data_IF_771909269053
#
_entry.id   IF_771909269053
#
_cell.length_a   1.000
_cell.length_b   1.000
_cell.length_c   1.000
_cell.angle_alpha   90.00
_cell.angle_beta   90.00
_cell.angle_gamma   90.00
#
_symmetry.space_group_name_H-M   'P 1'
#
loop_
_entity.id
_entity.type
_entity.pdbx_description
1 polymer ?
#
# COMPACT_ATOMS: atom_id res chain seq x y z
N UNK A 1 10.90 -28.18 -16.59
CA UNK A 1 10.48 -26.88 -16.74
C UNK A 1 10.05 -25.84 -15.76
N UNK A 2 10.55 -24.33 -16.65
CA UNK A 2 9.97 -23.41 -15.45
C UNK A 2 8.26 -23.73 -15.07
N UNK A 3 8.20 -22.82 -13.60
CA UNK A 3 6.71 -23.17 -13.28
C UNK A 3 6.50 -21.89 -14.47
N UNK A 4 5.23 -21.22 -15.14
CA UNK A 4 4.67 -20.29 -14.95
C UNK A 4 3.76 -19.47 -14.46
N UNK A 5 3.69 -18.10 -13.72
CA UNK A 5 3.10 -17.72 -12.76
C UNK A 5 2.69 -16.34 -13.17
N UNK A 6 1.01 -16.38 -13.24
CA UNK A 6 0.41 -15.23 -13.59
C UNK A 6 -0.23 -14.57 -12.53
N UNK A 7 0.04 -12.29 -12.59
CA UNK A 7 -0.40 -12.16 -12.17
C UNK A 7 -1.73 -11.12 -12.57
N UNK A 8 -2.96 -11.51 -12.35
CA UNK A 8 -4.37 -10.72 -12.17
C UNK A 8 -4.29 -9.39 -11.34
N UNK A 9 -3.86 -8.15 -11.84
CA UNK A 9 -4.08 -6.79 -11.07
C UNK A 9 -5.08 -5.96 -11.16
N UNK A 10 -5.69 -5.83 -12.16
CA UNK A 10 -6.34 -4.67 -12.91
C UNK A 10 -6.82 -3.24 -12.12
N UNK A 11 -7.00 -2.09 -12.62
CA UNK A 11 -7.10 -0.61 -11.87
C UNK A 11 -7.11 0.03 -13.06
N UNK A 12 -8.23 1.02 -12.82
CA UNK A 12 -8.68 2.11 -13.03
C UNK A 12 -7.42 3.37 -12.74
N UNK A 13 -6.94 3.44 -11.74
CA UNK A 13 -6.47 4.75 -10.88
C UNK A 13 -5.23 3.37 -10.15
N UNK A 14 -3.63 4.08 -10.18
CA UNK A 14 -2.89 3.57 -9.60
C UNK A 14 -3.01 3.82 -8.14
N UNK A 15 -3.20 2.99 -7.38
CA UNK A 15 -3.46 2.72 -6.00
C UNK A 15 -2.14 2.07 -5.42
N UNK A 16 -1.41 2.22 -4.37
CA UNK A 16 -0.43 1.61 -3.57
C UNK A 16 -0.17 -0.17 -3.74
N UNK A 17 -0.77 -0.86 -3.36
CA UNK A 17 -1.24 -1.98 -3.83
C UNK A 17 -0.77 -2.63 -5.80
N UNK A 18 -0.63 -1.59 -6.35
CA UNK A 18 -0.11 -1.79 -7.63
C UNK A 18 1.41 -2.19 -7.22
N UNK A 19 2.23 -0.93 -6.45
CA UNK A 19 3.49 -1.31 -6.48
C UNK A 19 4.17 -2.84 -5.50
N UNK A 20 2.82 -2.93 -4.69
CA UNK A 20 2.85 -4.31 -3.76
C UNK A 20 3.49 -5.35 -4.77
N UNK A 21 1.99 -5.66 -5.70
CA UNK A 21 1.83 -6.39 -6.26
C UNK A 21 3.13 -6.67 -8.03
N UNK A 22 3.42 -5.28 -8.25
CA UNK A 22 4.75 -5.42 -8.91
C UNK A 22 6.00 -5.91 -8.42
N UNK A 23 5.92 -5.30 -6.85
CA UNK A 23 7.44 -5.83 -6.49
C UNK A 23 7.32 -7.44 -5.55
N UNK A 24 5.93 -8.07 -5.76
CA UNK A 24 5.52 -9.30 -5.64
C UNK A 24 6.28 -10.27 -6.58
N UNK A 25 5.84 -9.63 -7.64
CA UNK A 25 6.41 -10.33 -9.08
C UNK A 25 7.79 -10.26 -9.31
N UNK A 26 8.41 -9.26 -9.08
CA UNK A 26 9.97 -9.06 -9.27
C UNK A 26 10.74 -10.15 -8.14
N UNK A 27 9.77 -9.94 -7.08
CA UNK A 27 10.83 -10.71 -5.99
C UNK A 27 10.84 -12.32 -6.61
N UNK A 28 9.74 -13.12 -6.74
CA UNK A 28 9.83 -14.37 -7.26
C UNK A 28 10.55 -14.25 -8.84
N UNK A 29 10.88 -13.62 -9.39
CA UNK A 29 11.86 -12.91 -10.29
C UNK A 29 13.02 -12.86 -10.41
N UNK A 30 13.51 -12.76 -9.30
CA UNK A 30 14.93 -12.10 -9.17
C UNK A 30 15.62 -13.15 -8.01
N UNK A 31 14.45 -13.92 -7.28
CA UNK A 31 15.79 -14.60 -6.55
C UNK A 31 15.18 -16.22 -6.55
N UNK A 32 14.26 -16.72 -7.97
CA UNK A 32 13.87 -17.73 -8.28
C UNK A 32 13.71 -18.29 -9.46
N UNK A 33 14.91 -18.58 -10.16
CA UNK A 33 15.10 -18.54 -11.88
C UNK A 33 13.92 -20.00 -12.28
N UNK A 34 13.38 -20.53 -11.36
CA UNK A 34 12.98 -21.49 -11.66
C UNK A 34 11.10 -20.95 -12.52
N UNK A 35 10.90 -19.41 -11.84
CA UNK A 35 10.00 -19.48 -12.85
C UNK A 35 9.54 -18.39 -13.21
N UNK A 36 8.70 -17.94 -14.35
CA UNK A 36 8.77 -17.54 -15.49
C UNK A 36 7.35 -16.76 -14.61
N UNK A 37 7.37 -15.62 -14.61
CA UNK A 37 6.55 -14.51 -14.25
C UNK A 37 5.77 -13.59 -15.17
N UNK A 38 4.71 -13.54 -14.98
CA UNK A 38 3.87 -12.58 -16.32
C UNK A 38 2.75 -11.68 -15.43
N UNK A 39 2.92 -10.01 -15.96
CA UNK A 39 1.79 -9.81 -15.53
C UNK A 39 0.62 -9.20 -16.81
N UNK A 40 -0.50 -9.72 -16.57
CA UNK A 40 -1.52 -9.26 -17.06
C UNK A 40 -2.20 -8.04 -17.51
N UNK A 41 -2.01 -7.11 -18.49
CA UNK A 41 -2.25 -6.05 -18.42
C UNK A 41 -3.97 -6.18 -19.33
N UNK A 42 -4.58 -5.46 -19.03
CA UNK A 42 -5.89 -5.30 -18.81
C UNK A 42 -6.36 -3.91 -19.43
N UNK A 43 -5.91 -3.17 -18.34
CA UNK A 43 -6.80 -1.55 -19.01
C UNK A 43 -5.42 -0.53 -18.94
N UNK A 44 -4.51 -1.16 -19.61
CA UNK A 44 -3.51 -0.10 -19.65
C UNK A 44 -2.63 0.37 -18.01
N UNK A 45 -2.87 -0.52 -17.19
CA UNK A 45 -2.61 0.01 -15.26
C UNK A 45 -1.00 -0.28 -15.46
N UNK A 46 -0.48 -1.39 -16.36
CA UNK A 46 1.13 -1.49 -16.26
C UNK A 46 1.99 -0.71 -17.46
N UNK A 47 1.33 -0.09 -18.33
CA UNK A 47 2.16 0.89 -19.10
C UNK A 47 3.25 1.63 -18.71
N UNK A 48 2.80 2.17 -17.79
CA UNK A 48 3.87 3.17 -16.39
C UNK A 48 5.12 2.23 -16.18
N UNK A 49 5.07 1.00 -16.07
CA UNK A 49 5.65 0.08 -16.02
C UNK A 49 6.58 -1.09 -16.57
N UNK A 50 6.24 -0.59 -18.05
CA UNK A 50 6.82 -1.36 -18.69
C UNK A 50 8.51 -1.43 -19.04
N UNK A 51 9.15 -0.34 -18.96
CA UNK A 51 10.41 -0.58 -18.84
C UNK A 51 10.99 -1.36 -16.91
N UNK A 52 10.15 -1.05 -16.13
CA UNK A 52 10.54 -1.52 -14.86
C UNK A 52 10.12 -3.42 -15.64
N UNK A 53 9.03 -3.53 -15.64
CA UNK A 53 9.02 -5.30 -16.33
C UNK A 53 10.21 -5.83 -16.79
N UNK A 54 10.41 -5.15 -18.53
CA UNK A 54 11.41 -5.31 -19.24
C UNK A 54 12.86 -5.63 -18.58
N UNK A 55 13.38 -4.51 -17.83
CA UNK A 55 14.37 -4.77 -16.71
C UNK A 55 14.58 -6.00 -15.44
N UNK A 56 13.39 -6.45 -14.98
CA UNK A 56 13.78 -7.51 -14.69
C UNK A 56 13.06 -8.71 -14.84
N UNK A 57 12.76 -8.52 -16.32
CA UNK A 57 12.38 -10.16 -17.21
C UNK A 57 11.30 -10.62 -16.73
N UNK A 58 10.39 -9.59 -16.37
CA UNK A 58 8.85 -10.05 -15.98
C UNK A 58 8.38 -10.04 -17.23
N UNK A 59 7.30 -10.84 -17.81
CA UNK A 59 6.88 -11.12 -19.05
C UNK A 59 5.57 -10.18 -18.84
N UNK A 60 4.75 -9.82 -20.02
CA UNK A 60 4.19 -8.56 -20.10
C UNK A 60 2.71 -9.53 -20.96
N UNK A 61 1.30 -9.45 -20.59
CA UNK A 61 0.77 -10.23 -21.75
C UNK A 61 -0.44 -9.30 -21.72
N UNK A 62 -0.84 -8.11 -22.75
CA UNK A 62 -2.07 -7.44 -22.99
C UNK A 62 -3.19 -8.74 -23.70
N UNK A 63 -4.24 -8.04 -22.73
CA UNK A 63 -5.79 -8.48 -23.24
C UNK A 63 -6.20 -7.82 -24.57
N UNK A 64 -5.87 -6.99 -24.89
CA UNK A 64 -5.82 -5.75 -26.19
C UNK A 64 -7.33 -5.16 -25.83
N UNK A 65 -7.23 -4.39 -24.25
CA UNK A 65 -7.94 -3.20 -24.90
C UNK A 65 -7.73 -1.89 -24.91
N UNK A 66 -8.15 -1.38 -26.35
CA UNK A 66 -8.12 0.03 -26.36
C UNK A 66 -8.73 0.96 -25.81
N UNK A 67 -10.21 0.13 -25.50
CA UNK A 67 -11.10 1.20 -25.10
C UNK A 67 -11.18 1.86 -23.81
N UNK A 68 -10.11 1.36 -22.68
CA UNK A 68 -9.98 1.72 -21.30
C UNK A 68 -9.52 3.05 -21.58
N UNK A 69 -9.17 4.15 -22.46
CA UNK A 69 -8.77 5.41 -22.10
C UNK A 69 -10.40 5.57 -21.99
N UNK A 70 -11.28 5.49 -22.95
CA UNK A 70 -12.53 6.39 -22.69
C UNK A 70 -13.74 5.92 -21.32
N UNK A 71 -13.04 4.98 -20.43
CA UNK A 71 -14.10 4.71 -19.61
C UNK A 71 -13.57 5.81 -18.44
N UNK A 72 -14.42 5.71 -17.49
CA UNK A 72 -14.63 6.95 -16.19
C UNK A 72 -13.91 6.36 -15.29
N UNK A 73 -12.73 6.93 -14.57
CA UNK A 73 -11.93 6.41 -13.44
C UNK A 73 -12.40 6.79 -12.21
N UNK A 74 -13.29 7.85 -12.33
CA UNK A 74 -13.81 8.86 -11.14
C UNK A 74 -14.97 8.73 -10.80
N UNK A 75 -15.48 8.59 -9.70
CA UNK A 75 -16.91 8.71 -9.32
C UNK A 75 -17.48 7.28 -8.70
N UNK A 76 -18.11 7.38 -7.80
CA UNK A 76 -19.00 6.08 -7.37
C UNK A 76 -19.89 4.89 -8.62
N UNK A 77 -20.36 5.46 -9.22
CA UNK A 77 -21.23 4.78 -9.72
C UNK A 77 -20.82 4.62 -11.40
N UNK A 78 -19.86 5.74 -11.55
CA UNK A 78 -19.14 6.04 -13.12
C UNK A 78 -17.72 4.33 -12.96
N UNK A 79 -17.61 4.58 -11.66
CA UNK A 79 -16.18 3.40 -11.79
C UNK A 79 -16.74 1.87 -11.61
N UNK A 80 -17.71 2.30 -11.50
CA UNK A 80 -18.28 0.63 -11.22
C UNK A 80 -19.32 0.24 -12.59
N UNK A 81 -19.46 1.25 -13.49
CA UNK A 81 -19.66 0.90 -14.66
C UNK A 81 -18.73 0.85 -15.93
N UNK A 82 -17.58 1.02 -15.42
CA UNK A 82 -16.21 1.05 -16.00
C UNK A 82 -15.06 -0.21 -15.52
N UNK A 83 -15.71 -1.50 -14.20
CA UNK A 83 -15.62 -2.38 -13.40
C UNK A 83 -16.39 -3.47 -14.78
N UNK A 84 -17.24 -3.16 -14.41
CA UNK A 84 -18.53 -4.04 -15.28
C UNK A 84 -18.25 -4.15 -16.85
N UNK A 85 -17.81 -3.11 -17.56
CA UNK A 85 -16.96 -3.53 -18.91
C UNK A 85 -16.17 -4.22 -19.24
N UNK A 86 -14.99 -3.70 -18.27
CA UNK A 86 -13.67 -4.73 -17.97
C UNK A 86 -14.25 -6.35 -17.28
N UNK A 87 -15.12 -6.39 -17.00
CA UNK A 87 -15.59 -7.60 -16.42
C UNK A 87 -16.04 -8.48 -17.97
N UNK A 88 -17.22 -7.87 -18.69
CA UNK A 88 -17.79 -8.42 -19.86
C UNK A 88 -16.64 -8.67 -20.88
N UNK A 89 -15.75 -7.84 -21.05
CA UNK A 89 -14.68 -7.84 -21.95
C UNK A 89 -13.70 -8.44 -22.11
N UNK A 90 -13.78 -8.48 -20.76
CA UNK A 90 -12.48 -9.43 -20.23
C UNK A 90 -12.77 -11.05 -20.40
N UNK A 91 -13.96 -11.06 -19.96
CA UNK A 91 -14.11 -12.75 -19.72
C UNK A 91 -13.63 -14.24 -20.47
N UNK A 92 -14.36 -13.50 -21.88
CA UNK A 92 -13.11 -14.98 -23.07
C UNK A 92 -11.88 -14.69 -22.83
N UNK A 93 -11.42 -13.12 -23.25
CA UNK A 93 -9.90 -13.49 -23.20
C UNK A 93 -9.30 -13.66 -22.27
N UNK A 94 -10.35 -13.87 -21.18
CA UNK A 94 -9.04 -14.05 -19.85
C UNK A 94 -9.24 -16.07 -19.99
N UNK A 95 -10.61 -16.11 -20.29
CA UNK A 95 -10.73 -18.01 -20.45
C UNK A 95 -9.74 -18.31 -21.28
N UNK A 96 -9.67 -17.89 -22.25
CA UNK A 96 -9.31 -18.32 -23.63
C UNK A 96 -7.28 -17.99 -23.08
N UNK A 97 -7.04 -17.21 -22.14
CA UNK A 97 -5.88 -17.35 -21.74
C UNK A 97 -5.52 -18.37 -21.02
N UNK A 98 -6.25 -18.54 -19.83
CA UNK A 98 -6.22 -19.30 -19.08
C UNK A 98 -6.18 -21.03 -19.79
N UNK A 99 -6.52 -21.17 -20.31
CA UNK A 99 -6.84 -22.32 -21.25
C UNK A 99 -5.73 -22.68 -22.13
N UNK A 100 -4.77 -21.75 -22.48
CA UNK A 100 -4.23 -22.03 -24.18
C UNK A 100 -2.98 -21.93 -22.88
N UNK A 101 -2.43 -21.00 -22.40
CA UNK A 101 -1.20 -21.06 -21.41
C UNK A 101 -1.29 -21.85 -20.18
N UNK A 102 -2.20 -22.40 -19.69
CA UNK A 102 -2.01 -23.23 -18.43
C UNK A 102 -1.18 -22.76 -17.54
N UNK A 103 -1.18 -21.63 -16.87
CA UNK A 103 -0.34 -21.17 -15.98
C UNK A 103 -0.22 -22.33 -14.49
N UNK A 104 0.90 -22.33 -13.67
CA UNK A 104 0.80 -23.19 -12.53
C UNK A 104 0.60 -22.77 -11.60
N UNK A 105 0.74 -21.24 -11.48
CA UNK A 105 -0.04 -20.65 -10.82
C UNK A 105 -1.02 -19.46 -10.92
N UNK A 106 -1.77 -18.77 -10.44
CA UNK A 106 -2.43 -17.79 -11.05
C UNK A 106 -2.87 -17.04 -9.56
N UNK A 107 -1.98 -16.03 -9.24
CA UNK A 107 -2.27 -15.00 -8.31
C UNK A 107 -3.61 -13.89 -8.96
N UNK A 108 -4.59 -13.87 -8.16
CA UNK A 108 -6.01 -12.88 -7.92
C UNK A 108 -5.44 -11.84 -7.14
N UNK A 109 -5.47 -10.74 -7.84
CA UNK A 109 -5.48 -9.62 -7.02
C UNK A 109 -6.91 -8.31 -7.08
N UNK A 110 -6.98 -7.00 -6.62
CA UNK A 110 -7.80 -6.63 -7.75
C UNK A 110 -8.70 -6.84 -8.73
N UNK A 111 -10.26 -6.42 -8.38
CA UNK A 111 -11.25 -6.98 -9.55
C UNK A 111 -11.27 -8.14 -9.34
N UNK A 112 -11.15 -8.89 -8.51
CA UNK A 112 -11.35 -10.63 -8.63
C UNK A 112 -12.77 -11.33 -8.58
N UNK A 113 -13.63 -10.37 -8.88
CA UNK A 113 -15.18 -10.64 -9.71
C UNK A 113 -14.92 -11.89 -10.66
N UNK A 114 -14.41 -10.86 -11.70
CA UNK A 114 -14.08 -11.89 -13.22
C UNK A 114 -13.35 -13.20 -12.93
N UNK A 115 -12.10 -13.73 -12.85
CA UNK A 115 -11.10 -15.12 -12.30
C UNK A 115 -11.78 -15.79 -11.54
N UNK A 116 -12.53 -15.36 -10.46
CA UNK A 116 -13.27 -15.69 -9.32
C UNK A 116 -15.30 -16.51 -10.24
N UNK A 117 -15.50 -15.48 -11.02
CA UNK A 117 -16.81 -15.88 -11.75
C UNK A 117 -16.52 -17.49 -12.43
N UNK A 118 -15.09 -17.07 -13.44
CA UNK A 118 -14.65 -18.00 -14.36
C UNK A 118 -14.42 -19.11 -13.67
N UNK A 119 -13.99 -19.23 -12.81
CA UNK A 119 -13.50 -20.27 -11.53
C UNK A 119 -14.84 -20.99 -11.24
N UNK A 120 -15.92 -20.28 -11.04
CA UNK A 120 -17.43 -20.84 -10.53
C UNK A 120 -17.76 -22.01 -11.23
N UNK A 121 -17.39 -21.53 -12.68
CA UNK A 121 -18.33 -22.46 -14.12
C UNK A 121 -17.25 -23.29 -14.83
N UNK A 122 -15.71 -23.08 -14.49
CA UNK A 122 -14.45 -23.74 -15.35
C UNK A 122 -13.77 -24.64 -14.24
N UNK A 123 -13.28 -25.67 -14.50
CA UNK A 123 -11.97 -26.49 -13.69
C UNK A 123 -10.72 -25.89 -14.06
N UNK A 124 -9.85 -25.58 -13.70
CA UNK A 124 -8.33 -25.67 -14.34
C UNK A 124 -7.20 -26.65 -13.27
N UNK A 125 -6.09 -27.19 -14.34
CA UNK A 125 -4.67 -27.66 -13.15
C UNK A 125 -4.03 -26.43 -12.27
N UNK A 126 -4.59 -25.35 -12.78
CA UNK A 126 -4.14 -24.16 -12.25
C UNK A 126 -3.83 -23.95 -10.61
N UNK A 127 -3.16 -23.75 -9.86
CA UNK A 127 -3.98 -23.32 -8.66
C UNK A 127 -3.84 -21.66 -8.44
N UNK A 128 -4.72 -21.43 -8.03
CA UNK A 128 -5.19 -19.76 -7.67
C UNK A 128 -5.24 -19.82 -6.58
N UNK A 129 -4.30 -18.78 -6.11
CA UNK A 129 -4.22 -17.92 -5.14
C UNK A 129 -4.95 -16.37 -4.95
N UNK A 130 -5.38 -16.46 -3.91
CA UNK A 130 -6.73 -15.06 -3.85
C UNK A 130 -5.49 -14.50 -2.87
N UNK A 131 -5.53 -12.98 -3.34
CA UNK A 131 -4.61 -11.69 -2.61
C UNK A 131 -5.76 -10.83 -1.81
N UNK A 132 -5.95 -10.40 -0.63
CA UNK A 132 -6.90 -9.76 -0.52
C UNK A 132 -5.88 -8.34 0.45
N UNK A 133 -6.46 -7.03 -0.19
CA UNK A 133 -5.59 -6.38 0.25
C UNK A 133 -5.79 -5.46 1.53
N UNK A 134 -7.56 -5.73 1.51
CA UNK A 134 -8.50 -5.27 2.66
C UNK A 134 -9.70 -5.47 2.82
N UNK A 135 -9.97 -5.25 3.93
CA UNK A 135 -11.66 -6.00 3.99
C UNK A 135 -12.35 -5.80 3.56
N UNK A 136 -12.85 -6.28 2.35
CA UNK A 136 -14.07 -5.94 1.50
C UNK A 136 -15.25 -6.11 1.97
N UNK A 137 -16.69 -4.86 1.77
CA UNK A 137 -17.68 -5.04 1.91
C UNK A 137 -18.33 -6.75 1.54
N UNK A 138 -18.76 -7.03 2.50
CA UNK A 138 -19.31 -8.57 2.35
C UNK A 138 -20.62 -8.66 2.13
N UNK A 139 -20.83 -7.83 0.68
CA UNK A 139 -22.49 -8.60 0.29
C UNK A 139 -22.75 -9.59 -0.22
N UNK A 140 -24.17 -10.01 -0.06
CA UNK A 140 -24.43 -11.10 -0.34
C UNK A 140 -24.02 -11.89 -1.29
N UNK A 141 -23.81 -11.30 -2.70
CA UNK A 141 -23.31 -11.55 -3.86
C UNK A 141 -22.38 -12.67 -3.60
N UNK A 142 -20.87 -11.15 -2.89
CA UNK A 142 -19.90 -11.12 -3.14
C UNK A 142 -19.49 -12.70 -1.78
N UNK A 143 -20.66 -12.75 -0.78
CA UNK A 143 -20.47 -14.20 -0.12
C UNK A 143 -20.68 -15.36 -0.68
N UNK A 144 -22.06 -15.60 -1.48
CA UNK A 144 -21.78 -16.56 -2.30
C UNK A 144 -21.45 -17.03 -3.55
N UNK A 145 -20.49 -16.03 -4.19
CA UNK A 145 -19.17 -16.26 -4.78
C UNK A 145 -18.19 -17.08 -4.44
N UNK A 146 -17.69 -16.45 -3.22
CA UNK A 146 -16.61 -16.41 -2.90
C UNK A 146 -16.57 -18.20 -1.97
N UNK A 147 -17.85 -18.33 -1.21
CA UNK A 147 -18.00 -19.81 -0.38
C UNK A 147 -18.64 -21.09 -1.99
N UNK A 148 -18.82 -20.30 -3.11
CA UNK A 148 -19.10 -21.48 -4.52
C UNK A 148 -17.68 -21.81 -4.35
N UNK A 149 -16.67 -21.08 -4.55
CA UNK A 149 -15.57 -20.98 -5.03
C UNK A 149 -14.27 -21.54 -4.27
N UNK A 150 -14.60 -21.42 -2.80
CA UNK A 150 -13.47 -21.60 -1.69
C UNK A 150 -12.93 -22.95 -1.56
N UNK A 151 -13.45 -23.85 -2.64
CA UNK A 151 -12.29 -25.17 -2.26
C UNK A 151 -11.26 -24.66 -3.80
N UNK A 152 -11.73 -24.60 -4.72
CA UNK A 152 -10.92 -24.14 -5.97
C UNK A 152 -10.25 -23.08 -5.40
N UNK A 153 -9.78 -22.54 -4.15
CA UNK A 153 -8.53 -21.42 -4.47
C UNK A 153 -7.90 -22.12 -3.23
N UNK A 154 -6.60 -22.63 -3.79
CA UNK A 154 -5.39 -23.22 -3.08
C UNK A 154 -5.46 -22.36 -1.82
N UNK A 155 -4.82 -21.18 -1.58
CA UNK A 155 -4.67 -20.39 -0.82
C UNK A 155 -5.23 -18.66 -0.55
N UNK A 156 -4.89 -18.12 0.23
CA UNK A 156 -5.40 -16.79 0.42
C UNK A 156 -4.35 -15.82 1.77
N UNK A 157 -4.06 -14.91 1.02
CA UNK A 157 -3.11 -14.00 1.55
C UNK A 157 -3.45 -12.61 1.90
N UNK A 158 -3.04 -12.28 3.40
CA UNK A 158 -3.44 -11.03 3.77
C UNK A 158 -2.33 -10.27 4.41
N UNK A 159 -2.67 -9.00 4.31
CA UNK A 159 -1.16 -7.87 4.36
C UNK A 159 -1.36 -7.79 5.83
N UNK A 160 -2.05 -8.14 6.46
CA UNK A 160 -1.87 -7.66 8.02
C UNK A 160 -2.93 -9.04 8.86
N UNK A 161 -2.95 -8.93 9.92
CA UNK A 161 -3.27 -9.47 11.50
C UNK A 161 -4.40 -9.83 11.79
N UNK A 162 -4.57 -8.47 11.46
CA UNK A 162 -6.15 -8.05 11.92
C UNK A 162 -7.03 -8.58 10.77
N UNK A 163 -6.93 -8.25 9.20
CA UNK A 163 -7.79 -9.03 7.72
C UNK A 163 -7.84 -10.20 7.95
N UNK A 164 -6.51 -11.08 8.28
CA UNK A 164 -6.57 -12.63 8.50
C UNK A 164 -7.65 -13.15 9.35
N UNK A 165 -7.35 -12.37 10.72
CA UNK A 165 -8.78 -12.79 11.58
C UNK A 165 -9.72 -12.14 11.05
N UNK A 166 -10.28 -11.14 10.95
CA UNK A 166 -11.68 -10.83 10.02
C UNK A 166 -12.03 -12.24 9.08
N UNK A 167 -11.28 -12.19 8.06
CA UNK A 167 -11.35 -13.28 7.30
C UNK A 167 -11.67 -14.75 7.90
N UNK A 168 -11.51 -15.40 8.54
CA UNK A 168 -11.21 -16.54 9.39
C UNK A 168 -12.06 -16.32 10.11
N UNK A 169 -12.85 -15.41 11.14
CA UNK A 169 -14.39 -15.35 11.67
C UNK A 169 -15.53 -15.19 10.57
N UNK A 170 -15.49 -15.23 9.04
CA UNK A 170 -16.22 -15.07 7.99
C UNK A 170 -16.66 -16.92 8.04
N UNK A 171 -16.27 -17.73 7.76
CA UNK A 171 -15.97 -18.96 7.66
C UNK A 171 -16.15 -19.50 6.35
N UNK A 172 -16.20 -18.13 5.15
CA UNK A 172 -15.85 -18.52 4.28
C UNK A 172 -14.79 -19.50 3.35
N UNK A 173 -13.46 -19.70 4.10
CA UNK A 173 -12.35 -19.97 3.78
C UNK A 173 -11.83 -20.78 5.02
N UNK A 174 -11.67 -21.76 4.82
CA UNK A 174 -10.82 -22.83 5.44
C UNK A 174 -9.73 -21.95 5.99
N UNK A 175 -9.24 -22.09 7.62
CA UNK A 175 -8.09 -21.66 8.26
C UNK A 175 -7.09 -21.90 7.89
N UNK A 176 -7.10 -23.39 7.18
CA UNK A 176 -5.65 -23.71 6.71
C UNK A 176 -5.10 -23.08 5.33
N UNK A 177 -6.18 -22.14 4.27
CA UNK A 177 -5.95 -21.69 3.32
C UNK A 177 -5.83 -20.14 3.86
N UNK A 178 -5.85 -19.49 5.20
CA UNK A 178 -5.16 -17.95 5.29
C UNK A 178 -3.89 -17.79 5.28
N UNK A 179 -3.78 -17.32 4.95
CA UNK A 179 -1.79 -16.59 5.20
C UNK A 179 -2.00 -15.48 5.75
N UNK A 180 -0.99 -15.09 6.16
CA UNK A 180 -0.69 -13.91 6.48
C UNK A 180 0.72 -13.57 5.79
N UNK A 181 0.91 -12.87 5.19
CA UNK A 181 1.80 -12.22 3.83
C UNK A 181 2.07 -10.43 3.67
N UNK A 182 2.99 -10.19 4.32
CA UNK A 182 3.27 -9.17 4.67
C UNK A 182 3.70 -8.21 2.95
N UNK A 183 2.69 -7.37 2.70
CA UNK A 183 3.08 -6.68 1.23
C UNK A 183 4.45 -6.28 1.14
N UNK A 184 5.15 -6.71 -0.47
CA UNK A 184 6.03 -6.62 -1.04
C UNK A 184 6.38 -4.68 -0.96
N UNK A 185 6.18 -4.28 0.05
CA UNK A 185 6.80 -2.54 -0.26
C UNK A 185 8.37 -1.77 -0.53
N UNK A 186 9.12 -2.78 -0.31
CA UNK A 186 10.58 -1.68 0.07
C UNK A 186 11.60 -2.53 -0.72
N UNK A 187 11.97 -1.88 -1.97
CA UNK A 187 12.90 -2.23 -2.27
C UNK A 187 14.34 -1.60 -1.99
N UNK A 188 15.17 -2.35 -1.06
CA UNK A 188 16.28 -1.73 -0.13
C UNK A 188 17.86 -1.43 -1.05
N UNK A 189 17.64 -1.88 -2.49
CA UNK A 189 18.63 -0.64 -3.34
C UNK A 189 18.33 0.56 -3.20
N UNK A 190 16.99 0.62 -3.58
CA UNK A 190 16.23 2.14 -3.76
C UNK A 190 16.55 3.31 -2.49
N UNK A 191 16.14 2.35 -1.77
CA UNK A 191 16.51 3.07 0.22
C UNK A 191 17.72 3.41 0.13
N UNK A 192 19.15 2.59 -0.45
CA UNK A 192 20.78 2.26 -0.21
C UNK A 192 21.27 4.09 -0.21
N UNK A 193 20.50 4.28 -1.82
CA UNK A 193 20.77 4.91 -2.40
C UNK A 193 20.85 6.51 -2.25
N UNK A 194 21.98 7.07 -1.10
CA UNK A 194 21.56 8.06 -0.31
C UNK A 194 21.98 9.30 -1.11
N UNK A 195 21.41 10.09 -1.48
CA UNK A 195 21.90 11.27 -2.03
C UNK A 195 22.22 12.46 -0.88
N UNK A 196 22.60 13.48 -1.23
CA UNK A 196 22.76 14.71 0.15
C UNK A 196 21.34 15.07 0.45
N UNK A 197 21.13 15.29 1.59
CA UNK A 197 19.67 16.22 1.42
C UNK A 197 19.63 17.78 1.39
N UNK A 198 19.42 17.87 -0.18
CA UNK A 198 19.20 19.40 -0.08
C UNK A 198 18.12 19.51 -0.81
N UNK A 199 17.57 20.38 -0.10
CA UNK A 199 16.28 21.60 -0.36
C UNK A 199 16.11 22.57 0.03
N UNK A 200 16.30 23.86 -1.01
CA UNK A 200 16.49 24.97 -0.85
C UNK A 200 15.73 25.51 -0.36
N UNK A 201 14.05 24.94 -0.50
CA UNK A 201 12.40 25.85 0.16
C UNK A 201 12.72 25.59 1.93
N UNK A 202 13.13 24.93 2.11
CA UNK A 202 13.20 24.70 3.89
C UNK A 202 14.25 25.31 4.65
N UNK A 203 14.15 25.75 5.76
CA UNK A 203 14.72 26.37 6.73
C UNK A 203 16.06 25.43 7.76
N UNK A 204 17.02 25.20 7.05
CA UNK A 204 18.44 24.37 7.46
C UNK A 204 18.46 24.18 9.07
N UNK A 205 18.27 25.26 9.85
CA UNK A 205 17.88 24.84 11.45
C UNK A 205 16.66 24.63 11.99
N UNK A 206 15.78 23.77 11.09
CA UNK A 206 14.69 23.62 12.10
C UNK A 206 14.68 21.98 11.85
N UNK A 207 13.80 21.61 13.07
CA UNK A 207 13.68 20.08 13.13
C UNK A 207 12.28 19.74 12.46
N UNK A 208 12.26 17.98 11.18
CA UNK A 208 10.90 18.06 10.59
C UNK A 208 10.37 17.58 11.21
N UNK A 209 8.91 17.86 10.93
CA UNK A 209 8.09 16.83 11.01
C UNK A 209 7.51 16.76 9.06
N UNK A 210 7.86 15.34 8.91
CA UNK A 210 7.56 14.99 7.92
C UNK A 210 5.97 14.18 7.90
N UNK A 211 5.48 14.51 6.66
CA UNK A 211 4.02 13.69 6.35
C UNK A 211 4.03 13.27 4.57
N UNK A 212 3.74 12.24 4.59
CA UNK A 212 3.68 12.08 2.44
C UNK A 212 2.06 11.01 2.62
N UNK A 213 1.55 11.41 0.59
CA UNK A 213 0.72 10.44 0.70
C UNK A 213 -0.43 11.70 -0.25
N UNK A 214 -1.38 11.21 -0.67
CA UNK A 214 -2.04 11.97 -1.79
C UNK A 214 -3.22 12.47 -0.96
N UNK A 215 -3.03 14.25 -1.28
CA UNK A 215 -3.98 14.82 -0.80
C UNK A 215 -4.99 14.63 -0.91
N UNK A 216 -5.96 13.66 -0.31
CA UNK A 216 -7.03 13.72 0.05
C UNK A 216 -8.10 13.60 0.98
N UNK A 217 -9.18 13.41 1.70
CA UNK A 217 -10.51 13.42 2.56
C UNK A 217 -9.34 11.75 3.49
N UNK A 218 -8.88 11.08 2.94
CA UNK A 218 -8.83 9.81 3.70
C UNK A 218 -7.67 10.14 4.03
N UNK A 219 -6.78 10.77 4.12
CA UNK A 219 -5.11 11.01 4.47
C UNK A 219 -5.74 12.21 5.53
N UNK A 220 -6.43 13.08 5.81
CA UNK A 220 -6.69 14.02 6.72
C UNK A 220 -5.40 15.12 7.00
N UNK A 221 -5.23 15.48 5.89
CA UNK A 221 -4.28 16.42 5.94
C UNK A 221 -4.82 17.97 7.17
N UNK A 222 -6.03 18.29 6.59
CA UNK A 222 -6.40 19.15 7.73
C UNK A 222 -6.31 19.18 8.99
N UNK A 223 -6.84 18.32 9.46
CA UNK A 223 -6.70 17.69 11.06
C UNK A 223 -4.76 18.32 11.58
N UNK A 224 -4.00 17.30 10.85
CA UNK A 224 -2.65 17.25 10.59
C UNK A 224 -2.29 18.71 10.89
N UNK A 225 -2.50 19.99 9.93
CA UNK A 225 -2.34 21.31 10.15
C UNK A 225 -2.89 21.98 10.98
N UNK A 226 -3.51 21.58 11.81
CA UNK A 226 -4.50 22.33 13.09
C UNK A 226 -4.10 22.07 13.77
N UNK A 227 -3.65 20.74 14.24
CA UNK A 227 -2.94 20.10 15.11
C UNK A 227 -1.93 20.27 15.49
N UNK A 228 -1.02 20.76 14.29
CA UNK A 228 0.51 21.48 14.40
C UNK A 228 0.64 22.36 14.55
N UNK A 229 -0.19 23.72 13.94
CA UNK A 229 -0.59 24.80 14.42
C UNK A 229 -0.50 25.18 15.71
N UNK A 230 -1.52 24.34 16.44
CA UNK A 230 -1.43 24.44 18.18
C UNK A 230 -0.39 24.06 18.42
N UNK A 231 0.86 23.17 17.81
CA UNK A 231 1.48 22.48 18.48
C UNK A 231 2.91 23.50 18.30
N UNK A 232 2.79 24.22 17.17
CA UNK A 232 3.89 25.68 16.87
C UNK A 232 4.47 26.33 17.61
N UNK A 233 3.02 26.73 18.59
CA UNK A 233 2.92 28.15 19.46
C UNK A 233 3.79 28.15 20.21
N UNK A 234 4.40 27.14 20.72
CA UNK A 234 5.30 26.45 21.63
C UNK A 234 6.37 25.93 21.46
N UNK A 235 6.73 25.73 20.06
CA UNK A 235 7.73 24.53 19.24
C UNK A 235 8.29 24.94 18.22
N UNK A 236 8.91 26.12 18.19
CA UNK A 236 8.87 27.48 17.14
C UNK A 236 10.41 26.21 16.37
N UNK A 237 11.09 25.35 17.10
CA UNK A 237 12.29 24.52 16.29
C UNK A 237 11.29 23.18 15.02
N UNK A 238 10.29 23.43 15.18
CA UNK A 238 9.99 22.41 14.16
C UNK A 238 9.39 23.16 12.82
N UNK A 239 9.04 22.56 12.13
CA UNK A 239 8.35 22.80 10.83
C UNK A 239 7.92 21.35 10.17
N UNK A 240 6.86 21.92 9.54
CA UNK A 240 5.67 20.36 8.70
C UNK A 240 5.77 20.57 7.33
N UNK A 241 6.25 19.18 6.83
CA UNK A 241 6.53 18.75 5.76
C UNK A 241 5.72 18.11 5.10
N UNK A 242 4.96 18.49 4.18
CA UNK A 242 3.90 17.42 3.30
C UNK A 242 4.32 17.25 1.68
N UNK A 243 4.39 15.87 1.96
CA UNK A 243 4.63 15.68 0.58
C UNK A 243 3.56 14.64 -0.39
N UNK A 244 2.82 15.55 -1.45
CA UNK A 244 1.80 14.38 -2.40
C UNK A 244 1.61 15.71 -2.82
N UNK A 245 0.02 14.94 -4.19
CA UNK A 245 -0.69 15.61 -4.90
C UNK A 245 -2.13 15.35 -4.65
N UNK A 246 -2.91 15.95 -4.76
CA UNK A 246 -4.39 15.74 -4.41
C UNK A 246 -5.45 16.23 -4.69
N UNK A 247 -6.76 16.34 -4.92
CA UNK A 247 -7.85 16.92 -4.79
C UNK A 247 -8.06 18.50 -3.63
N UNK A 248 -7.42 18.10 -2.39
CA UNK A 248 -7.15 18.54 -0.93
C UNK A 248 -5.94 19.85 -1.19
N UNK A 249 -5.20 19.80 -2.20
CA UNK A 249 -4.15 20.73 -1.89
C UNK A 249 -4.38 22.49 -2.14
N UNK A 250 -5.50 22.59 -2.54
CA UNK A 250 -5.74 24.56 -2.39
C UNK A 250 -6.55 24.28 -1.57
N UNK A 251 -7.26 23.81 -0.80
CA UNK A 251 -7.97 24.16 0.52
C UNK A 251 -6.75 23.64 1.75
N UNK A 252 -5.99 23.15 1.73
CA UNK A 252 -4.56 23.37 2.69
C UNK A 252 -3.77 24.78 2.64
N UNK A 253 -3.78 24.67 1.70
CA UNK A 253 -2.98 25.94 1.42
C UNK A 253 -3.99 26.88 2.00
N UNK A 254 -4.87 27.86 1.43
CA UNK A 254 -5.48 28.09 2.32
C UNK A 254 -5.75 28.17 3.52
N UNK A 255 -6.22 26.45 3.82
CA UNK A 255 -6.36 26.30 5.63
C UNK A 255 -4.42 27.35 6.38
N UNK A 256 -3.55 26.68 5.67
CA UNK A 256 -1.87 27.34 5.96
C UNK A 256 -2.02 28.81 6.56
N UNK A 257 -2.35 29.58 5.31
CA UNK A 257 -2.64 31.14 5.13
C UNK A 257 -3.66 31.25 6.21
N UNK A 258 -4.91 31.05 6.37
CA UNK A 258 -5.73 31.46 7.41
C UNK A 258 -5.34 31.57 8.80
N UNK A 259 -4.32 30.45 8.70
CA UNK A 259 -3.91 30.16 10.45
C UNK A 259 -2.48 30.72 10.51
N UNK A 260 -1.39 31.74 9.47
CA UNK A 260 -0.33 32.38 9.09
C UNK A 260 0.36 31.76 9.84
N UNK A 261 0.64 30.77 9.21
CA UNK A 261 1.83 29.43 9.58
C UNK A 261 2.35 29.07 8.05
N UNK A 262 2.38 30.44 7.39
CA UNK A 262 3.47 29.85 5.86
C UNK A 262 4.48 29.52 6.02
N UNK A 263 5.57 29.83 7.09
CA UNK A 263 6.59 30.02 7.25
C UNK A 263 6.69 28.79 8.17
N UNK A 264 6.47 27.77 8.21
CA UNK A 264 5.95 26.68 9.25
C UNK A 264 5.26 24.94 8.72
N UNK A 265 4.56 25.42 7.61
CA UNK A 265 4.00 24.52 6.60
C UNK A 265 4.54 24.47 5.63
N UNK A 266 5.22 23.62 4.83
CA UNK A 266 5.55 22.98 3.23
C UNK A 266 4.75 22.22 2.74
N UNK A 267 3.90 22.48 2.03
CA UNK A 267 3.11 21.53 1.09
C UNK A 267 4.22 21.33 -0.43
N UNK A 268 5.07 20.62 -0.58
CA UNK A 268 5.98 20.32 -1.64
C UNK A 268 5.81 19.99 -2.69
N UNK A 269 4.50 19.36 -3.04
CA UNK A 269 4.18 18.23 -4.06
C UNK A 269 4.50 17.10 -3.93
N UNK A 270 4.11 16.47 -5.20
CA UNK A 270 5.27 15.02 -5.21
C UNK A 270 6.46 15.18 -5.07
N UNK A 271 7.34 14.23 -4.76
CA UNK A 271 8.78 14.16 -4.80
C UNK A 271 9.39 12.69 -4.92
N UNK A 272 10.12 12.41 -5.65
CA UNK A 272 10.98 11.12 -6.47
C UNK A 272 11.83 10.28 -5.49
N UNK A 273 12.48 11.72 -5.12
CA UNK A 273 13.53 11.34 -3.33
C UNK A 273 12.80 11.35 -2.40
N UNK A 274 11.53 10.67 -2.00
CA UNK A 274 10.47 10.58 -0.60
C UNK A 274 11.86 9.86 0.79
N UNK A 275 12.77 8.84 0.23
CA UNK A 275 13.45 8.48 1.34
C UNK A 275 14.82 9.28 1.49
N UNK A 276 14.95 10.59 0.95
CA UNK A 276 15.61 11.39 1.40
C UNK A 276 15.18 12.27 2.58
N UNK A 277 13.97 12.89 1.88
CA UNK A 277 13.08 13.48 3.06
C UNK A 277 12.76 12.48 4.46
N UNK A 278 12.37 11.36 4.42
CA UNK A 278 12.17 10.37 5.25
C UNK A 278 13.32 10.07 6.39
N UNK A 279 14.79 10.35 5.82
CA UNK A 279 15.64 10.27 6.77
C UNK A 279 16.07 11.47 7.50
N UNK A 280 15.96 12.65 6.58
CA UNK A 280 15.94 14.38 7.24
C UNK A 280 14.61 14.15 8.22
N UNK A 281 13.80 13.63 8.11
CA UNK A 281 12.62 13.81 9.07
C UNK A 281 12.72 13.27 10.35
N UNK A 282 13.19 13.90 11.89
CA UNK A 282 12.93 14.13 13.02
C UNK A 282 12.05 12.93 13.06
N UNK A 283 10.30 13.49 12.87
CA UNK A 283 9.53 12.32 13.29
C UNK A 283 8.50 12.20 11.71
N UNK A 284 7.86 11.06 11.39
CA UNK A 284 6.65 10.86 10.09
C UNK A 284 5.63 10.93 11.14
N UNK A 285 4.81 11.40 10.08
CA UNK A 285 2.87 11.57 10.97
C UNK A 285 2.12 10.80 9.98
N UNK A 286 1.43 10.06 10.25
CA UNK A 286 0.18 10.16 9.70
C UNK A 286 -0.85 9.75 9.96
N UNK A 287 -1.79 10.63 9.43
CA UNK A 287 -3.32 11.60 10.13
C UNK A 287 -4.49 10.83 9.45
N UNK A 288 -3.97 9.76 9.12
CA UNK A 288 -5.13 8.92 8.28
C UNK A 288 -6.44 8.74 8.75
N UNK A 289 -7.54 8.95 8.57
CA UNK A 289 -8.92 8.16 9.06
C UNK A 289 -9.14 6.75 9.06
N UNK A 290 -8.26 6.05 7.88
CA UNK A 290 -7.81 4.29 7.66
C UNK A 290 -7.38 4.27 6.46
N UNK A 291 -6.56 3.04 6.75
CA UNK A 291 -5.12 2.59 6.12
C UNK A 291 -5.53 0.55 5.90
N UNK A 292 -4.92 0.01 4.53
CA UNK A 292 -4.94 -1.34 5.03
C UNK A 292 -3.51 -1.52 5.75
N UNK A 293 -2.19 -1.05 5.22
CA UNK A 293 -1.18 -1.28 5.71
C UNK A 293 -0.59 -0.16 6.01
N UNK A 294 -0.75 0.87 5.47
CA UNK A 294 0.00 2.33 5.71
C UNK A 294 1.59 2.48 4.83
N UNK A 295 1.43 2.34 3.69
CA UNK A 295 2.89 1.81 3.40
C UNK A 295 4.02 2.50 3.36
N UNK A 296 3.36 3.81 3.67
CA UNK A 296 4.69 5.61 3.96
C UNK A 296 5.41 4.87 5.20
N UNK A 297 3.94 4.63 6.53
CA UNK A 297 4.87 4.34 7.72
C UNK A 297 6.15 3.42 7.71
N UNK A 298 5.79 2.44 7.07
CA UNK A 298 6.92 1.44 6.83
C UNK A 298 8.14 1.90 6.04
N UNK A 299 7.61 2.50 5.04
CA UNK A 299 8.79 2.96 4.54
C UNK A 299 9.54 3.94 5.39
N UNK A 300 9.14 5.18 6.04
CA UNK A 300 9.60 6.31 7.27
C UNK A 300 10.28 5.25 8.18
N UNK A 301 9.58 4.51 8.99
CA UNK A 301 10.39 3.04 9.44
C UNK A 301 12.02 2.70 9.15
N UNK A 302 11.50 2.26 8.48
CA UNK A 302 12.93 1.70 7.20
C UNK A 302 14.27 2.87 7.02
N UNK A 303 13.71 4.12 6.82
CA UNK A 303 14.54 5.18 6.63
C UNK A 303 15.06 5.80 8.07
N UNK A 304 14.68 4.84 8.90
CA UNK A 304 14.82 5.73 10.41
C UNK A 304 14.50 6.61 11.41
N UNK A 305 12.66 7.09 10.85
CA UNK A 305 12.33 8.16 11.10
C UNK A 305 11.16 7.67 12.30
N UNK A 306 10.94 8.60 13.51
CA UNK A 306 10.54 8.14 14.72
C UNK A 306 9.12 8.23 13.61
N UNK A 307 7.84 7.44 14.39
CA UNK A 307 6.51 7.31 13.55
C UNK A 307 5.78 7.58 14.83
N UNK A 308 4.79 8.73 14.46
CA UNK A 308 3.76 9.13 15.26
C UNK A 308 2.34 8.68 13.91
N UNK A 309 1.10 8.07 14.64
CA UNK A 309 0.33 7.64 13.64
C UNK A 309 -1.08 7.89 13.99
N UNK A 310 -2.42 8.16 13.26
CA UNK A 310 -3.61 7.89 13.41
C UNK A 310 -3.79 6.36 14.15
N UNK A 311 -4.73 6.01 15.01
CA UNK A 311 -4.74 4.75 15.36
C UNK A 311 -5.80 4.37 14.97
N UNK A 312 -6.26 4.53 13.80
CA UNK A 312 -6.92 4.42 12.29
C UNK A 312 -6.81 2.89 12.62
N UNK A 313 -8.07 2.26 11.76
CA UNK A 313 -8.19 0.46 11.65
C UNK A 313 -7.06 0.21 10.51
N UNK A 314 -7.04 -0.82 11.45
CA UNK A 314 -5.96 -2.29 10.70
C UNK A 314 -4.10 -1.79 10.47
N UNK A 315 -3.59 -1.91 9.18
CA UNK A 315 -1.95 -1.79 9.58
C UNK A 315 -1.08 -0.70 10.26
N UNK A 316 -1.83 -0.18 10.61
CA UNK A 316 -0.65 1.23 11.67
C UNK A 316 -0.62 0.66 12.95
N UNK A 317 -2.49 0.32 13.45
CA UNK A 317 -2.23 -0.29 14.39
C UNK A 317 -1.23 -1.76 14.67
N UNK A 318 -1.74 -2.25 13.96
CA UNK A 318 -0.17 -3.63 14.38
C UNK A 318 1.05 -3.42 13.55
N UNK A 319 1.09 -2.36 13.12
CA UNK A 319 2.66 -2.11 12.50
C UNK A 319 3.21 -1.59 14.02
N UNK A 320 2.73 -0.40 14.33
CA UNK A 320 3.18 0.08 15.90
C UNK A 320 2.69 -0.68 16.84
N UNK A 321 1.98 -2.02 16.94
CA UNK A 321 2.37 -2.81 18.13
C UNK A 321 1.27 -2.27 19.19
N UNK A 322 0.26 -1.70 18.95
CA UNK A 322 -0.06 -0.76 19.88
C UNK A 322 0.13 0.30 20.75
N UNK A 323 1.30 1.29 19.65
CA UNK A 323 2.11 2.59 20.57
C UNK A 323 3.86 2.10 21.02
N UNK A 324 4.08 0.75 21.07
CA UNK A 324 5.03 0.01 21.48
C UNK A 324 6.29 0.19 20.86
N UNK A 325 6.20 0.63 19.46
CA UNK A 325 7.47 1.04 18.62
C UNK A 325 7.21 2.28 18.04
N UNK A 326 6.32 3.20 18.51
CA UNK A 326 6.17 4.67 17.82
C UNK A 326 4.86 5.20 18.96
N UNK A 327 3.93 6.12 18.66
CA UNK A 327 3.12 6.47 19.30
C UNK A 327 1.82 6.37 18.47
N UNK A 328 0.96 6.15 18.37
CA UNK A 328 -0.69 6.22 18.41
C UNK A 328 -1.38 7.28 19.00
N UNK A 329 -2.08 8.01 18.68
CA UNK A 329 -3.35 9.02 18.81
C UNK A 329 -4.89 8.83 18.19
N UNK A 330 -5.70 8.93 18.69
CA UNK A 330 -6.98 8.87 18.34
C UNK A 330 -7.27 9.76 17.00
N UNK A 331 -8.06 9.34 16.05
CA UNK A 331 -8.43 10.39 14.74
C UNK A 331 -9.19 11.60 14.99
N UNK A 332 -9.42 12.91 14.23
CA UNK A 332 -10.05 13.78 14.32
C UNK A 332 -9.94 13.51 16.45
N UNK A 333 -9.77 13.11 17.35
CA UNK A 333 -9.87 13.56 18.30
C UNK A 333 -8.60 15.41 18.61
N UNK A 334 -9.65 16.35 19.21
CA UNK A 334 -9.15 17.56 19.26
C UNK A 334 -7.86 17.19 20.28
N UNK A 335 -6.47 18.09 19.94
CA UNK A 335 -5.45 17.98 20.78
C UNK A 335 -4.62 16.74 21.00
N UNK A 336 -5.00 15.51 20.09
CA UNK A 336 -4.63 14.39 20.49
C UNK A 336 -3.26 13.88 19.98
N UNK A 337 -3.22 15.01 18.52
CA UNK A 337 -1.73 14.78 18.08
C UNK A 337 -0.96 15.81 18.30
N UNK A 338 -1.39 17.10 18.56
CA UNK A 338 -0.52 18.07 19.71
C UNK A 338 0.16 16.82 20.69
N UNK A 339 -0.62 16.91 21.33
CA UNK A 339 -0.08 15.91 23.11
C UNK A 339 0.81 14.70 22.47
N UNK A 340 0.37 14.56 21.15
CA UNK A 340 1.70 13.22 21.14
C UNK A 340 2.87 13.85 20.35
N UNK A 341 2.63 14.97 19.88
CA UNK A 341 4.05 15.78 19.53
C UNK A 341 4.96 16.31 20.66
N UNK A 342 4.26 16.71 21.58
CA UNK A 342 4.74 17.37 23.03
C UNK A 342 5.18 15.80 23.47
N UNK A 343 4.66 15.11 23.91
CA UNK A 343 5.33 13.46 24.15
C UNK A 343 6.56 13.41 23.39
N UNK A 344 6.55 13.28 22.27
CA UNK A 344 7.72 12.98 21.20
C UNK A 344 9.02 14.15 21.48
N UNK A 345 8.12 15.14 21.82
CA UNK A 345 9.46 16.45 21.65
C UNK A 345 10.16 16.22 23.06
N UNK A 346 9.65 16.02 24.32
CA UNK A 346 9.74 15.53 25.29
C UNK A 346 10.57 14.05 25.60
N UNK A 347 10.39 13.55 24.76
CA UNK A 347 10.69 11.79 25.21
C UNK A 347 12.42 11.80 24.91
N UNK A 348 12.99 11.55 25.92
CA UNK A 348 14.32 11.17 26.08
C UNK A 348 15.06 10.20 24.64
N UNK A 349 16.23 10.77 23.97
CA UNK A 349 17.14 10.17 22.73
C UNK A 349 17.31 8.33 23.11
N UNK A 350 17.13 7.97 24.38
CA UNK A 350 17.85 6.66 24.23
C UNK A 350 16.02 6.07 23.86
N UNK A 351 14.86 6.17 24.54
CA UNK A 351 13.58 5.86 24.31
C UNK A 351 13.12 5.86 22.70
N UNK A 352 13.70 7.04 22.43
CA UNK A 352 13.09 6.78 20.50
C UNK A 352 13.93 6.14 19.96
N UNK A 353 15.05 6.26 20.15
CA UNK A 353 16.36 5.27 19.67
C UNK A 353 15.74 3.84 19.71
N UNK A 354 15.34 3.31 21.20
CA UNK A 354 14.95 2.20 20.87
C UNK A 354 13.66 1.23 20.21
N UNK A 355 12.62 2.74 20.15
CA UNK A 355 11.32 2.49 19.28
C UNK A 355 11.45 2.34 18.07
N UNK A 356 12.89 3.39 17.67
CA UNK A 356 13.27 3.41 15.95
C UNK A 356 13.40 1.98 15.83
N UNK A 357 13.98 1.23 16.61
CA UNK A 357 15.19 -0.14 16.38
C UNK A 357 14.30 -1.26 16.03
N UNK A 358 13.14 -1.41 17.09
CA UNK A 358 11.68 -2.04 17.02
C UNK A 358 10.97 -1.86 15.94
N UNK A 359 10.83 -0.82 15.59
CA UNK A 359 10.08 -0.07 14.72
C UNK A 359 10.56 -0.70 13.26
N UNK A 360 12.20 -0.12 13.25
CA UNK A 360 13.12 -0.92 11.73
C UNK A 360 13.03 -2.36 11.63
N UNK A 361 12.70 -3.12 12.43
CA UNK A 361 12.70 -4.68 12.64
C UNK A 361 12.00 -5.05 11.89
N UNK A 362 11.01 -4.39 12.65
CA UNK A 362 9.30 -4.35 11.94
C UNK A 362 9.22 -4.65 10.38
N UNK A 363 9.47 -3.07 10.10
CA UNK A 363 9.78 -2.80 8.53
C UNK A 363 10.57 -3.67 7.39
N UNK A 364 11.29 -4.30 8.17
CA UNK A 364 12.49 -5.30 7.09
C UNK A 364 11.03 -6.43 6.92
N UNK A 365 10.12 -7.03 7.40
CA UNK A 365 9.35 -7.77 7.42
C UNK A 365 9.03 -7.52 5.59
N UNK A 366 8.85 -5.83 5.74
CA UNK A 366 8.40 -5.64 4.22
C UNK A 366 9.25 -5.86 3.05
N UNK A 367 10.22 -5.86 3.05
CA UNK A 367 10.95 -5.85 1.99
C UNK A 367 10.80 -6.92 0.81
N UNK A 368 10.94 -6.81 -0.19
CA UNK A 368 11.35 -7.69 -1.65
C UNK A 368 11.71 -8.91 -1.14
N UNK A 369 12.94 -8.83 -0.56
CA UNK A 369 13.41 -10.24 -0.50
C UNK A 369 12.62 -11.25 1.12
N UNK A 370 12.19 -10.49 1.93
CA UNK A 370 11.31 -11.37 2.96
C UNK A 370 10.19 -11.28 3.04
N UNK A 371 9.45 -11.10 1.69
CA UNK A 371 8.10 -11.33 1.00
C UNK A 371 8.44 -12.64 0.04
N UNK A 372 9.63 -12.06 -0.93
CA UNK A 372 9.91 -13.88 -1.66
C UNK A 372 10.13 -14.98 -0.37
N UNK A 373 10.71 -14.70 0.45
CA UNK A 373 11.12 -15.79 1.64
C UNK A 373 9.66 -16.52 1.88
N UNK A 374 8.81 -15.49 3.07
CA UNK A 374 7.35 -16.06 2.75
C UNK A 374 6.79 -16.22 2.20
N UNK A 375 6.57 -15.89 1.28
CA UNK A 375 5.72 -16.34 -0.23
C UNK A 375 6.31 -17.16 -0.86
N UNK A 376 7.33 -17.99 -0.88
CA UNK A 376 8.09 -19.53 -1.81
C UNK A 376 7.42 -20.48 -0.27
N UNK A 377 7.64 -20.34 0.81
CA UNK A 377 6.96 -21.08 2.66
C UNK A 377 5.97 -21.53 1.95
N UNK A 378 5.22 -20.36 2.04
CA UNK A 378 3.55 -20.69 1.41
C UNK A 378 3.27 -21.55 0.20
N UNK A 379 3.81 -21.14 -1.08
CA UNK A 379 3.76 -21.69 -2.01
C UNK A 379 4.04 -23.26 -1.77
N UNK A 380 5.01 -23.79 -1.16
CA UNK A 380 5.23 -25.30 -1.12
C UNK A 380 4.75 -26.05 -0.05
N UNK A 381 4.03 -25.55 0.46
CA UNK A 381 2.61 -25.80 1.17
C UNK A 381 1.54 -26.12 0.54
#
# INVERSE_FOLDING_TARGET
MKKKIFYWSPCLNPVGTIKSTLNSAMSLKRYNKNYDVYMINVCGEWKNYEDTLKKNSINFINLNFSYYRFLPKTGFFLSRFSYMIIFLLSFLPLLNLIRSQKPNIFFLHLITSLPLTILKFFNFKTEFILRISGYPKMTIFRKILWKSISSKIKLVTCPTFDLKKELDRSGIFGKEKLFFLPDAIIDITKVRNKNEFIDNELPKNKKIILSAGRLTKQKNYEFLINEFAEFSKTNDQFILVILGEGEEKNNLLKLVENKGIEKKVFLLGYKKNIYDYMRAGNVFILSSLWEEVGFVIVEAALCNSFVVSSNCPNGPREFLDNGKRGILFESNKESALNESLKNFSKMEKNKIFQKKVKLKKEAKKYTIFRHYLELEKILKN
#
